data_IF_269651429181
#
_entry.id   IF_269651429181
#
_cell.length_a   1.000
_cell.length_b   1.000
_cell.length_c   1.000
_cell.angle_alpha   90.00
_cell.angle_beta   90.00
_cell.angle_gamma   90.00
#
_symmetry.space_group_name_H-M   'P 1'
#
loop_
_entity.id
_entity.type
_entity.pdbx_description
1 polymer ?
#
# COMPACT_ATOMS: atom_id res chain seq x y z
N UNK A 1 -4.63 -19.01 1.33
CA UNK A 1 -4.84 -17.73 0.26
C UNK A 1 -5.94 -16.96 0.64
N UNK A 2 -6.99 -17.45 1.39
CA UNK A 2 -7.98 -16.18 1.84
C UNK A 2 -7.67 -14.83 2.81
N UNK A 3 -6.61 -15.63 3.38
CA UNK A 3 -6.29 -14.80 4.32
C UNK A 3 -5.35 -13.89 3.73
N UNK A 4 -4.23 -14.18 2.98
CA UNK A 4 -3.64 -13.32 2.43
C UNK A 4 -3.87 -12.29 1.45
N UNK A 5 -5.08 -12.42 0.56
CA UNK A 5 -6.17 -12.07 -0.24
C UNK A 5 -6.06 -10.92 0.96
N UNK A 6 -6.77 -10.51 2.03
CA UNK A 6 -7.51 -10.01 2.86
C UNK A 6 -6.46 -9.04 3.09
N UNK A 7 -5.17 -9.57 3.80
CA UNK A 7 -4.58 -8.87 4.53
C UNK A 7 -3.83 -7.54 3.12
N UNK A 8 -3.93 -7.99 1.91
CA UNK A 8 -3.45 -7.20 0.77
C UNK A 8 -4.33 -6.33 0.31
N UNK A 9 -5.57 -6.70 0.28
CA UNK A 9 -6.81 -5.22 0.08
C UNK A 9 -6.85 -4.47 1.26
N UNK A 10 -6.91 -4.96 2.45
CA UNK A 10 -6.65 -4.21 3.69
C UNK A 10 -5.45 -3.09 3.60
N UNK A 11 -4.14 -3.61 3.49
CA UNK A 11 -3.48 -2.53 2.97
C UNK A 11 -3.60 -1.97 1.66
N UNK A 12 -4.02 -2.06 0.90
CA UNK A 12 -4.02 -0.83 -0.34
C UNK A 12 -5.11 -0.08 -0.02
N UNK A 13 -6.43 -0.85 0.54
CA UNK A 13 -6.83 0.52 0.79
C UNK A 13 -6.54 1.66 2.33
N UNK A 14 -5.81 1.14 2.74
CA UNK A 14 -4.86 2.08 3.64
C UNK A 14 -4.23 2.80 3.24
N UNK A 15 -3.35 2.47 1.60
CA UNK A 15 -2.58 3.58 1.35
C UNK A 15 -3.75 4.21 0.15
N UNK A 16 -4.21 3.88 0.14
CA UNK A 16 -5.84 5.05 -0.76
C UNK A 16 -5.94 6.00 -0.04
N UNK A 17 -6.63 5.42 1.56
CA UNK A 17 -7.09 6.22 2.45
C UNK A 17 -5.94 7.26 2.82
N UNK A 18 -5.05 7.32 2.88
CA UNK A 18 -4.09 7.49 3.67
C UNK A 18 -3.21 8.99 2.59
N UNK A 19 -3.48 8.30 1.31
CA UNK A 19 -3.23 9.53 -0.01
C UNK A 19 -4.40 10.80 0.24
N UNK A 20 -5.68 9.95 0.05
CA UNK A 20 -6.83 11.01 0.05
C UNK A 20 -6.83 11.56 1.14
N UNK A 21 -6.66 11.02 2.09
CA UNK A 21 -6.93 11.53 3.88
C UNK A 21 -5.73 13.04 3.61
N UNK A 22 -4.74 12.47 2.72
CA UNK A 22 -3.44 13.82 3.37
C UNK A 22 -3.79 15.17 2.76
N UNK A 23 -4.67 15.02 1.94
CA UNK A 23 -5.82 16.12 1.11
C UNK A 23 -6.53 16.85 2.16
N UNK A 24 -7.08 16.17 3.64
CA UNK A 24 -7.59 17.11 4.34
C UNK A 24 -6.74 17.12 6.33
N UNK A 25 -6.28 18.34 6.21
CA UNK A 25 -5.21 18.22 7.32
C UNK A 25 -5.93 17.95 9.00
N UNK A 26 -7.15 17.64 9.24
CA UNK A 26 -7.92 17.37 9.73
C UNK A 26 -7.75 15.87 10.32
N UNK A 27 -7.48 15.25 9.02
CA UNK A 27 -7.61 13.81 8.87
C UNK A 27 -6.58 13.37 9.32
N UNK A 28 -4.95 13.98 9.12
CA UNK A 28 -3.88 13.70 9.26
C UNK A 28 -3.37 13.90 10.52
N UNK A 29 -3.89 14.93 11.31
CA UNK A 29 -4.16 15.10 12.91
C UNK A 29 -4.87 14.37 13.78
N UNK A 30 -5.67 13.03 13.32
CA UNK A 30 -6.77 12.55 14.04
C UNK A 30 -5.93 11.51 14.43
N UNK A 31 -6.56 10.59 15.57
CA UNK A 31 -6.03 9.80 15.95
C UNK A 31 -5.78 7.84 14.25
N UNK A 32 -6.77 8.16 13.90
CA UNK A 32 -6.65 6.90 12.82
C UNK A 32 -5.67 7.47 11.95
N UNK A 33 -5.96 8.68 11.27
CA UNK A 33 -5.15 9.18 10.33
C UNK A 33 -3.65 9.15 10.68
N UNK A 34 -3.09 8.98 11.88
CA UNK A 34 -2.01 9.24 12.36
C UNK A 34 -1.59 7.68 12.62
N UNK A 35 -2.58 6.78 12.73
CA UNK A 35 -2.34 5.18 12.76
C UNK A 35 -2.26 4.43 11.65
N UNK A 36 -2.68 4.92 10.63
CA UNK A 36 -3.10 4.70 9.37
C UNK A 36 -1.41 5.29 8.45
N UNK A 37 -1.05 6.64 9.09
CA UNK A 37 0.27 7.04 8.46
C UNK A 37 1.51 6.05 9.05
N UNK A 38 1.60 5.90 10.05
CA UNK A 38 2.48 4.84 10.81
C UNK A 38 2.63 4.10 9.93
N UNK A 39 1.51 2.76 9.73
CA UNK A 39 1.26 1.69 8.94
C UNK A 39 2.06 1.90 7.33
N UNK A 40 1.45 3.03 6.90
CA UNK A 40 1.65 2.83 5.63
C UNK A 40 3.03 4.40 4.50
N UNK A 41 3.28 5.07 5.68
CA UNK A 41 4.68 5.86 5.34
C UNK A 41 5.59 5.23 5.35
N UNK A 42 5.91 3.90 6.05
CA UNK A 42 7.74 3.34 5.55
C UNK A 42 7.81 2.88 3.84
N UNK A 43 6.36 2.35 3.83
CA UNK A 43 6.12 2.03 2.01
C UNK A 43 6.51 3.22 1.18
N UNK A 44 4.69 4.19 1.68
CA UNK A 44 5.39 5.68 0.48
C UNK A 44 6.91 6.28 0.77
N UNK A 45 7.49 6.31 1.83
CA UNK A 45 8.73 6.85 2.37
C UNK A 45 9.67 6.27 0.87
N UNK A 46 9.83 4.95 0.57
CA UNK A 46 10.63 4.56 -0.62
C UNK A 46 10.48 4.98 -1.91
N UNK A 47 9.24 5.95 -2.55
CA UNK A 47 8.97 5.69 -3.48
C UNK A 47 8.94 7.41 -3.82
N UNK A 48 9.05 8.04 -2.35
CA UNK A 48 9.07 9.73 -2.09
C UNK A 48 10.30 9.88 -2.43
N UNK A 49 11.91 9.13 -2.25
CA UNK A 49 13.15 9.19 -2.48
C UNK A 49 12.93 8.96 -3.98
N UNK A 50 12.74 8.10 -4.97
CA UNK A 50 12.71 8.14 -6.45
C UNK A 50 12.08 9.96 -7.05
N UNK A 51 10.45 9.89 -6.51
CA UNK A 51 9.68 10.73 -7.00
C UNK A 51 9.54 11.77 -5.88
N UNK A 52 10.00 12.83 -5.70
CA UNK A 52 10.02 13.78 -4.58
C UNK A 52 8.19 14.74 -4.66
N UNK A 53 7.86 15.21 -3.97
CA UNK A 53 6.72 15.90 -4.29
C UNK A 53 7.18 17.18 -4.77
N UNK A 54 6.07 16.98 -5.88
CA UNK A 54 5.70 18.47 -6.40
C UNK A 54 5.48 19.62 -6.03
N UNK A 55 5.93 20.31 -4.87
CA UNK A 55 5.43 21.47 -3.92
C UNK A 55 4.15 20.93 -2.66
N UNK A 56 2.84 21.21 -2.67
CA UNK A 56 1.96 20.55 -2.19
C UNK A 56 1.28 19.18 -2.26
N UNK A 57 1.50 18.62 -4.10
CA UNK A 57 0.84 17.68 -4.67
C UNK A 57 2.42 16.41 -4.76
N UNK A 58 2.05 15.77 -3.79
CA UNK A 58 2.59 13.96 -4.07
C UNK A 58 2.18 13.13 -4.55
N UNK A 59 2.90 13.18 -5.95
CA UNK A 59 2.52 12.20 -7.30
C UNK A 59 3.34 10.81 -6.65
N UNK A 60 3.78 10.34 -5.49
CA UNK A 60 4.42 8.99 -5.60
C UNK A 60 3.94 8.33 -5.30
N UNK A 61 2.38 8.73 -4.19
CA UNK A 61 1.29 7.67 -4.42
C UNK A 61 0.68 6.71 -5.45
N UNK A 62 1.01 7.26 -6.66
CA UNK A 62 0.46 6.70 -7.58
C UNK A 62 1.40 5.88 -8.02
N UNK A 63 2.36 5.87 -8.02
CA UNK A 63 3.46 4.92 -8.42
C UNK A 63 3.36 3.94 -7.47
N UNK A 64 2.81 4.23 -6.17
CA UNK A 64 3.31 3.25 -5.10
C UNK A 64 2.01 1.83 -5.26
N UNK A 65 0.92 3.11 -5.85
CA UNK A 65 -0.38 1.73 -5.48
C UNK A 65 -0.25 1.21 -6.79
N UNK A 66 0.46 1.69 -8.03
CA UNK A 66 0.97 0.87 -9.25
C UNK A 66 1.80 -0.36 -9.02
N UNK A 67 2.92 -0.18 -8.00
CA UNK A 67 3.96 -0.91 -7.91
C UNK A 67 3.30 -2.33 -6.55
N UNK A 68 2.66 -1.39 -5.76
CA UNK A 68 1.50 -2.25 -4.98
C UNK A 68 0.85 -3.26 -5.57
N UNK A 69 0.00 -2.92 -6.85
CA UNK A 69 -0.88 -3.75 -7.63
C UNK A 69 -0.29 -4.92 -7.54
N UNK A 70 0.68 -4.51 -8.84
CA UNK A 70 1.41 -5.08 -9.96
C UNK A 70 2.40 -6.51 -9.19
N UNK A 71 3.02 -6.07 -8.25
CA UNK A 71 3.97 -7.29 -7.47
C UNK A 71 3.36 -7.90 -6.62
N UNK A 72 2.20 -7.21 -5.69
CA UNK A 72 2.04 -7.68 -4.93
C UNK A 72 0.69 -8.78 -5.77
N UNK A 73 0.17 -8.84 -6.77
CA UNK A 73 -0.45 -9.59 -7.32
C UNK A 73 0.35 -10.60 -8.02
N UNK A 74 1.23 -10.54 -8.50
CA UNK A 74 2.41 -11.25 -8.63
C UNK A 74 2.81 -12.28 -7.83
N UNK A 75 3.35 -11.79 -6.74
CA UNK A 75 3.34 -12.19 -5.64
C UNK A 75 2.67 -13.23 -5.18
N UNK A 76 1.25 -13.41 -4.79
CA UNK A 76 0.47 -14.09 -4.35
C UNK A 76 -0.50 -15.37 -5.39
N UNK A 77 -0.16 -14.70 -6.69
CA UNK A 77 -0.01 -15.82 -7.82
C UNK A 77 1.19 -16.82 -8.17
N UNK A 78 2.52 -15.92 -7.81
CA UNK A 78 3.27 -16.90 -7.50
C UNK A 78 3.61 -18.00 -6.48
N UNK A 79 3.46 -17.47 -5.21
CA UNK A 79 2.92 -18.19 -3.72
C UNK A 79 1.91 -19.37 -3.95
N UNK A 80 0.74 -19.09 -4.55
CA UNK A 80 -0.81 -19.58 -5.24
C UNK A 80 0.37 -20.94 -5.54
N UNK A 81 0.80 -20.64 -7.00
CA UNK A 81 1.21 -21.73 -7.70
C UNK A 81 2.63 -22.48 -6.99
N UNK A 82 3.44 -22.26 -6.31
CA UNK A 82 4.41 -22.79 -5.68
C UNK A 82 3.53 -23.89 -4.24
N UNK A 83 2.37 -23.89 -3.77
CA UNK A 83 1.86 -23.72 -2.82
C UNK A 83 1.07 -25.64 -3.50
N UNK A 84 0.52 -24.88 -4.74
CA UNK A 84 -0.05 -26.32 -5.29
C UNK A 84 1.03 -27.42 -5.91
N UNK A 85 2.34 -26.69 -6.39
CA UNK A 85 3.65 -27.34 -6.87
C UNK A 85 4.10 -28.70 -5.33
N UNK A 86 3.88 -28.23 -4.29
CA UNK A 86 4.46 -28.85 -2.91
C UNK A 86 3.37 -29.40 -2.75
N UNK A 87 2.21 -29.54 -3.41
CA UNK A 87 0.98 -30.57 -2.79
C UNK A 87 0.36 -29.92 -1.93
N UNK A 88 0.77 -29.06 -1.37
CA UNK A 88 0.36 -28.31 0.13
C UNK A 88 -1.39 -28.11 -0.35
N UNK A 89 -2.05 -27.78 -0.92
CA UNK A 89 -3.73 -28.40 -1.66
C UNK A 89 -3.97 -28.90 -2.72
#
# INVERSE_FOLDING_TARGET
MVVANYIYDIYYWLILINIFGSWFPQFQTSKVGLLIGRLVNPYLSVFRKFIPPLGMIDFSPIIAILAYSFIGRFALAGLQQLLIMAGAF
#
